data_IF_011128264643
#
_entry.id   IF_011128264643
#
_cell.length_a   1.000
_cell.length_b   1.000
_cell.length_c   1.000
_cell.angle_alpha   90.00
_cell.angle_beta   90.00
_cell.angle_gamma   90.00
#
_symmetry.space_group_name_H-M   'P 1'
#
loop_
_entity.id
_entity.type
_entity.pdbx_description
1 polymer ?
#
# COMPACT_ATOMS: atom_id res chain seq x y z
N UNK A 1 10.46 -0.25 -3.13
CA UNK A 1 10.12 -1.14 -1.97
C UNK A 1 11.20 -1.29 -0.60
N UNK A 2 12.18 -1.75 -1.27
CA UNK A 2 13.17 -1.65 0.19
C UNK A 2 12.57 -0.73 1.53
N UNK A 3 12.93 0.69 0.94
CA UNK A 3 12.35 2.01 2.37
C UNK A 3 11.11 1.62 2.99
N UNK A 4 10.20 1.13 2.25
CA UNK A 4 8.70 0.95 2.80
C UNK A 4 8.70 -0.05 3.38
N UNK A 5 9.09 -0.82 3.02
CA UNK A 5 9.48 -2.23 3.79
C UNK A 5 10.31 -2.15 5.21
N UNK A 6 10.97 -1.33 5.34
CA UNK A 6 11.50 -1.11 6.81
C UNK A 6 10.93 -0.14 7.32
N UNK A 7 9.91 1.00 6.85
CA UNK A 7 9.05 1.38 7.85
C UNK A 7 8.12 0.72 8.58
N UNK A 8 7.38 -0.30 7.67
CA UNK A 8 6.62 -1.24 8.03
C UNK A 8 7.31 -2.13 9.23
N UNK A 9 8.26 -2.69 8.89
CA UNK A 9 9.22 -3.23 9.68
C UNK A 9 9.29 -3.31 11.41
N UNK A 10 9.51 -1.56 10.90
CA UNK A 10 9.70 -0.83 12.02
C UNK A 10 8.69 -0.27 12.94
N UNK A 11 7.32 -1.02 12.43
CA UNK A 11 6.05 -0.47 13.23
C UNK A 11 6.05 0.95 13.12
N UNK A 12 6.48 2.11 12.49
CA UNK A 12 6.57 3.46 11.89
C UNK A 12 5.45 4.37 11.21
N UNK A 13 4.56 3.45 10.95
CA UNK A 13 3.69 3.68 9.91
C UNK A 13 1.98 3.29 11.26
N UNK A 14 1.53 4.53 10.62
CA UNK A 14 0.07 4.52 11.45
C UNK A 14 -0.87 4.39 10.41
N UNK A 15 -0.70 5.43 9.19
CA UNK A 15 -1.62 4.76 7.54
C UNK A 15 -0.22 4.30 6.11
N UNK A 16 -0.80 3.71 5.71
CA UNK A 16 -0.86 3.07 4.36
C UNK A 16 -1.67 3.45 3.44
N UNK A 17 -1.59 4.07 2.34
CA UNK A 17 -2.65 4.28 1.71
C UNK A 17 -1.56 3.23 -0.18
N UNK A 18 -2.61 2.53 -0.48
CA UNK A 18 -2.02 1.86 -1.82
C UNK A 18 -2.59 1.87 -3.10
N UNK A 19 -2.48 2.95 -3.94
CA UNK A 19 -3.25 3.64 -5.10
C UNK A 19 -2.93 3.00 -6.47
N UNK A 20 -3.81 2.01 -6.46
CA UNK A 20 -3.56 1.37 -8.10
C UNK A 20 -3.79 1.91 -9.49
N UNK A 21 -3.20 1.77 -10.38
CA UNK A 21 -3.58 2.58 -11.56
C UNK A 21 -3.84 1.17 -12.29
N UNK A 22 -4.40 1.71 -13.58
CA UNK A 22 -5.04 0.14 -14.56
C UNK A 22 -3.89 -0.13 -15.27
N UNK A 23 -2.69 0.95 -15.50
CA UNK A 23 -1.94 0.32 -16.78
C UNK A 23 -0.70 -0.31 -15.49
N UNK A 24 0.20 -1.31 -16.41
CA UNK A 24 0.75 -2.37 -15.46
C UNK A 24 2.60 -2.17 -16.07
N UNK A 25 2.67 -2.09 -15.36
CA UNK A 25 5.12 -1.85 -15.95
C UNK A 25 5.14 -3.11 -16.58
N UNK A 26 5.92 -2.59 -17.67
CA UNK A 26 6.65 -3.88 -18.22
C UNK A 26 7.35 -4.15 -18.08
N UNK A 27 8.14 -4.09 -16.55
CA UNK A 27 9.26 -4.58 -15.65
C UNK A 27 8.46 -4.71 -14.57
N UNK A 28 7.61 -5.30 -14.16
CA UNK A 28 6.89 -5.00 -12.90
C UNK A 28 8.25 -5.02 -11.92
N UNK A 29 8.00 -4.35 -10.17
CA UNK A 29 8.87 -4.87 -8.97
C UNK A 29 7.99 -5.45 -8.25
N UNK A 30 8.05 -7.01 -7.93
CA UNK A 30 7.28 -6.76 -6.58
C UNK A 30 7.76 -6.38 -5.06
N UNK A 31 6.70 -5.56 -5.00
CA UNK A 31 6.84 -4.70 -3.21
C UNK A 31 6.88 -5.80 -1.97
N UNK A 32 6.09 -7.01 -2.23
CA UNK A 32 6.00 -7.70 -0.76
C UNK A 32 5.78 -6.94 0.72
N UNK A 33 5.11 -5.65 0.55
CA UNK A 33 4.73 -5.13 1.57
C UNK A 33 3.87 -6.11 2.36
N UNK A 34 4.23 -6.22 4.12
CA UNK A 34 3.18 -7.03 5.05
C UNK A 34 2.02 -5.82 5.59
N UNK A 35 1.12 -5.62 5.41
CA UNK A 35 -0.40 -5.10 6.19
C UNK A 35 -1.22 -5.48 6.66
N UNK A 36 -0.66 -7.08 7.42
CA UNK A 36 -1.61 -7.47 8.19
C UNK A 36 -1.29 -6.92 9.79
N UNK A 37 -0.77 -5.96 10.01
CA UNK A 37 -0.65 -5.25 11.25
C UNK A 37 -1.52 -4.13 11.48
N UNK A 38 -2.27 -3.63 10.14
CA UNK A 38 -3.34 -2.69 10.25
C UNK A 38 -4.77 -3.37 10.54
N UNK A 39 -5.03 -3.01 11.41
CA UNK A 39 -6.71 -3.16 12.18
C UNK A 39 -8.22 -2.66 10.79
N UNK A 40 -7.56 -1.74 10.17
CA UNK A 40 -8.78 -0.94 9.42
C UNK A 40 -8.40 -1.11 8.00
N UNK A 41 -9.24 -1.48 6.85
CA UNK A 41 -9.16 -1.03 5.48
C UNK A 41 -10.09 -1.03 5.25
N UNK A 42 -10.38 0.81 4.13
CA UNK A 42 -11.28 1.18 3.35
C UNK A 42 -10.76 1.48 2.07
N UNK A 43 -11.80 0.92 1.03
CA UNK A 43 -11.82 1.04 -0.13
C UNK A 43 -12.61 2.20 -0.66
N UNK A 44 -11.70 2.86 -1.40
CA UNK A 44 -12.20 3.78 -2.74
C UNK A 44 -11.95 4.47 -3.84
N UNK A 45 -12.41 5.50 -4.58
CA UNK A 45 -11.61 5.05 -5.51
C UNK A 45 -11.38 6.93 -5.82
N UNK A 46 -10.12 7.18 -6.45
CA UNK A 46 -9.75 8.53 -6.97
C UNK A 46 -9.84 8.53 -8.14
N UNK A 47 -10.45 9.52 -9.29
CA UNK A 47 -10.31 9.01 -10.16
C UNK A 47 -10.90 7.70 -11.08
N UNK A 48 -9.87 7.12 -11.75
CA UNK A 48 -9.47 6.07 -12.20
C UNK A 48 -9.01 5.21 -11.37
N UNK A 49 -8.50 5.86 -10.49
CA UNK A 49 -7.49 4.44 -9.69
C UNK A 49 -8.40 3.69 -8.85
N UNK A 50 -7.90 2.69 -8.05
CA UNK A 50 -8.49 2.16 -6.65
C UNK A 50 -7.41 1.97 -5.78
N UNK A 51 -8.22 2.82 -4.83
CA UNK A 51 -7.20 3.36 -3.55
C UNK A 51 -7.92 2.29 -2.51
N UNK A 52 -6.71 1.62 -1.41
CA UNK A 52 -7.32 1.10 -0.43
C UNK A 52 -6.42 2.11 0.60
N UNK A 53 -6.92 2.37 1.52
CA UNK A 53 -6.64 3.04 2.94
C UNK A 53 -6.91 1.96 4.18
N UNK A 54 -5.20 2.01 4.51
CA UNK A 54 -4.74 0.90 5.67
C UNK A 54 -4.50 1.59 6.94
N UNK A 55 -5.49 1.50 7.79
CA UNK A 55 -5.41 2.55 9.35
C UNK A 55 -5.35 1.22 10.15
N UNK A 56 -4.05 1.64 11.29
CA UNK A 56 -4.35 1.22 12.87
C UNK A 56 -5.36 1.21 13.51
#
# INVERSE_FOLDING_TARGET
>A
PTTINHFLEESLVDEFILVQSKVTHTTPVQSNFDLSSFSKVEETTWGEEQVKIYTR
#
